data_IF_513324074794
#
_entry.id   IF_513324074794
#
_cell.length_a   1.000
_cell.length_b   1.000
_cell.length_c   1.000
_cell.angle_alpha   90.00
_cell.angle_beta   90.00
_cell.angle_gamma   90.00
#
_symmetry.space_group_name_H-M   'P 1'
#
loop_
_entity.id
_entity.type
_entity.pdbx_description
1 polymer ?
#
# COMPACT_ATOMS: atom_id res chain seq x y z
N UNK A 1 28.99 44.95 -5.24
CA UNK A 1 28.68 44.15 -5.00
C UNK A 1 27.98 42.96 -5.52
N UNK A 2 28.36 41.87 -5.24
CA UNK A 2 28.10 40.41 -6.01
C UNK A 2 26.73 39.97 -6.13
N UNK A 3 25.80 39.86 -6.53
CA UNK A 3 24.33 39.75 -6.30
C UNK A 3 24.17 37.85 -5.75
N UNK A 4 24.06 37.21 -4.84
CA UNK A 4 24.36 35.88 -4.23
C UNK A 4 22.93 34.92 -5.10
N UNK A 5 23.76 33.47 -6.07
CA UNK A 5 22.92 33.29 -6.28
C UNK A 5 22.26 31.76 -5.34
N UNK A 6 21.30 32.58 -4.19
CA UNK A 6 20.56 31.59 -3.40
C UNK A 6 19.75 30.94 -3.36
N UNK A 7 19.09 31.43 -4.73
CA UNK A 7 17.51 30.94 -5.20
C UNK A 7 17.48 28.96 -5.87
N UNK A 8 18.85 28.97 -6.20
CA UNK A 8 18.85 27.73 -6.69
C UNK A 8 19.25 26.56 -5.71
N UNK A 9 20.13 26.59 -4.26
CA UNK A 9 20.04 25.22 -3.37
C UNK A 9 18.64 25.21 -3.06
N UNK A 10 17.88 26.80 -2.72
CA UNK A 10 16.00 26.39 -1.75
C UNK A 10 15.69 25.52 -2.81
N UNK A 11 15.25 25.38 -4.10
CA UNK A 11 14.70 24.70 -5.14
C UNK A 11 15.39 23.05 -4.85
N UNK A 12 16.57 22.80 -5.29
CA UNK A 12 17.28 21.44 -5.04
C UNK A 12 16.60 20.95 -3.94
N UNK A 13 16.70 21.78 -2.52
CA UNK A 13 16.30 21.37 -0.92
C UNK A 13 14.82 20.66 -0.94
N UNK A 14 14.04 21.80 -1.60
CA UNK A 14 12.72 21.50 -1.35
C UNK A 14 12.49 20.11 -2.28
N UNK A 15 12.87 19.80 -3.11
CA UNK A 15 12.90 19.32 -4.35
C UNK A 15 13.50 17.31 -3.35
N UNK A 16 14.56 17.70 -2.72
CA UNK A 16 14.93 16.45 -1.98
C UNK A 16 14.21 16.03 -1.02
N UNK A 17 13.53 17.02 -0.42
CA UNK A 17 12.87 17.22 0.59
C UNK A 17 11.79 16.52 0.72
N UNK A 18 10.72 16.56 -0.81
CA UNK A 18 9.68 16.11 -1.27
C UNK A 18 10.04 14.57 -1.50
N UNK A 19 10.94 14.34 -2.33
CA UNK A 19 11.53 12.54 -2.57
C UNK A 19 11.44 11.37 -0.94
N UNK A 20 11.96 12.70 0.21
CA UNK A 20 12.21 11.65 1.47
C UNK A 20 10.58 11.37 1.45
N UNK A 21 9.83 12.14 1.37
CA UNK A 21 8.09 12.01 2.08
C UNK A 21 7.44 10.86 1.27
N UNK A 22 8.45 10.11 0.11
CA UNK A 22 7.62 9.25 -1.02
C UNK A 22 8.08 8.36 -0.57
N UNK A 23 8.95 7.63 0.43
CA UNK A 23 9.54 6.27 0.81
C UNK A 23 8.77 6.00 1.48
N UNK A 24 8.26 4.61 1.33
CA UNK A 24 7.38 4.08 1.92
C UNK A 24 8.08 3.19 3.31
N UNK A 25 6.92 3.29 4.24
CA UNK A 25 7.63 2.76 5.57
C UNK A 25 8.17 1.23 5.88
N UNK A 26 9.10 0.56 6.41
CA UNK A 26 8.78 -0.47 6.48
C UNK A 26 8.19 -1.11 6.89
N UNK A 27 7.23 -1.19 7.77
CA UNK A 27 6.16 -2.00 7.76
C UNK A 27 5.14 -2.08 7.31
N UNK A 28 5.15 -1.34 6.54
CA UNK A 28 4.39 -1.07 4.86
C UNK A 28 4.73 -1.91 3.99
N UNK A 29 5.99 -2.44 3.99
CA UNK A 29 6.48 -3.06 3.01
C UNK A 29 6.52 -4.04 2.97
N UNK A 30 6.12 -4.88 4.89
CA UNK A 30 5.93 -6.33 5.03
C UNK A 30 4.80 -6.64 4.48
N UNK A 31 3.89 -5.62 4.79
CA UNK A 31 2.31 -6.22 4.08
C UNK A 31 2.03 -6.30 2.37
N UNK A 32 3.12 -5.65 1.86
CA UNK A 32 2.88 -5.69 0.40
C UNK A 32 4.16 -7.02 0.03
N UNK A 33 4.44 -8.13 1.17
CA UNK A 33 5.37 -9.33 0.96
C UNK A 33 4.08 -10.65 0.21
N UNK A 34 4.55 -11.39 -0.40
CA UNK A 34 4.11 -12.90 -0.30
C UNK A 34 3.87 -13.54 0.68
N UNK A 35 5.00 -13.25 1.76
CA UNK A 35 5.02 -13.80 2.92
C UNK A 35 4.68 -13.21 3.92
N UNK A 36 4.18 -12.08 3.56
CA UNK A 36 3.61 -11.12 4.68
C UNK A 36 1.91 -11.36 5.38
N UNK A 37 1.38 -10.71 6.23
CA UNK A 37 0.04 -11.03 6.98
C UNK A 37 -0.64 -10.86 6.28
N UNK A 38 -0.49 -9.58 5.10
CA UNK A 38 -1.76 -9.96 3.93
C UNK A 38 -2.01 -10.99 3.10
N UNK A 39 -0.91 -11.54 2.73
CA UNK A 39 -1.00 -13.04 1.95
C UNK A 39 -1.13 -14.10 2.75
N UNK A 40 -0.63 -13.93 3.78
CA UNK A 40 -1.04 -15.23 4.79
C UNK A 40 -2.35 -15.21 5.10
N UNK A 41 -3.16 -14.22 5.58
CA UNK A 41 -4.79 -13.77 5.58
C UNK A 41 -5.21 -14.16 4.64
N UNK A 42 -4.44 -14.08 3.21
CA UNK A 42 -5.52 -14.04 1.98
C UNK A 42 -5.47 -15.44 1.52
N UNK A 43 -4.65 -16.40 2.21
CA UNK A 43 -4.40 -17.70 1.32
C UNK A 43 -5.41 -18.61 2.94
N UNK A 44 -5.62 -17.71 3.88
CA UNK A 44 -6.48 -18.65 5.11
C UNK A 44 -8.06 -18.08 4.70
N UNK A 45 -8.26 -16.91 3.74
CA UNK A 45 -9.49 -16.55 4.08
C UNK A 45 -10.11 -18.12 2.44
N UNK A 46 -8.88 -18.06 1.51
CA UNK A 46 -9.37 -18.91 0.14
C UNK A 46 -9.35 -20.34 1.03
N UNK A 47 -8.28 -20.93 2.15
CA UNK A 47 -8.98 -22.01 2.33
C UNK A 47 -9.88 -22.44 3.05
N UNK A 48 -10.32 -21.12 4.06
CA UNK A 48 -12.06 -21.55 4.78
C UNK A 48 -13.15 -21.39 3.50
N UNK A 49 -12.48 -20.23 2.42
CA UNK A 49 -14.14 -20.21 1.69
C UNK A 49 -14.80 -19.07 2.78
N UNK A 50 -13.47 -18.37 3.55
CA UNK A 50 -14.22 -16.74 4.29
C UNK A 50 -13.52 -15.64 3.49
N UNK A 51 -13.96 -15.05 3.15
CA UNK A 51 -13.43 -13.25 2.83
C UNK A 51 -13.43 -12.18 4.10
N UNK A 52 -13.89 -12.61 5.17
CA UNK A 52 -14.11 -12.27 7.16
C UNK A 52 -12.85 -11.78 7.07
N UNK A 53 -11.68 -13.09 6.64
CA UNK A 53 -10.32 -12.88 7.01
C UNK A 53 -9.51 -11.78 6.87
N UNK A 54 -9.31 -11.31 5.25
CA UNK A 54 -8.72 -10.66 4.57
C UNK A 54 -9.87 -8.73 4.34
N UNK A 55 -11.09 -8.77 4.75
CA UNK A 55 -11.60 -7.76 5.01
C UNK A 55 -11.59 -6.75 6.27
N UNK A 56 -10.69 -7.72 7.17
CA UNK A 56 -10.29 -6.72 8.13
C UNK A 56 -9.06 -5.57 8.02
N UNK A 57 -8.34 -5.65 6.54
CA UNK A 57 -7.02 -5.32 6.16
C UNK A 57 -7.69 -3.92 5.59
N UNK A 58 -9.02 -4.00 5.35
CA UNK A 58 -9.25 -2.72 4.40
C UNK A 58 -10.25 -1.79 4.85
N UNK A 59 -10.44 -0.72 4.34
CA UNK A 59 -11.18 0.23 4.59
C UNK A 59 -12.82 -0.43 4.38
N UNK A 60 -13.75 0.46 5.19
CA UNK A 60 -15.61 -0.12 4.77
C UNK A 60 -16.22 -0.10 3.55
N UNK A 61 -15.75 0.74 2.79
CA UNK A 61 -16.12 1.34 1.44
C UNK A 61 -15.47 0.33 0.63
N UNK A 62 -14.53 0.30 0.87
CA UNK A 62 -13.49 -1.01 -0.68
C UNK A 62 -14.41 -2.41 -0.15
N UNK A 63 -14.82 -2.82 0.51
CA UNK A 63 -15.41 -3.93 1.02
C UNK A 63 -15.99 -4.82 0.11
N UNK A 64 -17.06 -3.97 -0.80
CA UNK A 64 -17.63 -4.50 -1.99
C UNK A 64 -16.87 -5.10 -3.06
N UNK A 65 -15.63 -4.35 -3.26
CA UNK A 65 -14.59 -4.47 -4.44
C UNK A 65 -13.97 -5.42 -4.34
N UNK A 66 -12.93 -5.82 -3.13
CA UNK A 66 -12.82 -7.06 -2.19
C UNK A 66 -13.65 -8.04 -2.46
N UNK A 67 -14.93 -8.17 -1.97
CA UNK A 67 -15.76 -8.69 -1.98
C UNK A 67 -16.21 -9.88 -3.44
N UNK A 68 -16.21 -9.02 -4.04
CA UNK A 68 -16.28 -9.48 -5.78
C UNK A 68 -14.95 -10.33 -6.11
N UNK A 69 -13.73 -9.40 -6.07
CA UNK A 69 -12.64 -10.03 -6.29
C UNK A 69 -12.35 -11.53 -5.08
N UNK A 70 -13.06 -11.88 -4.57
CA UNK A 70 -12.88 -12.65 -4.02
C UNK A 70 -13.79 -14.25 -4.17
N UNK A 71 -15.00 -13.34 -4.65
CA UNK A 71 -15.71 -14.14 -5.08
C UNK A 71 -15.29 -14.76 -6.85
N UNK A 72 -14.56 -13.83 -7.43
CA UNK A 72 -13.84 -14.49 -8.50
C UNK A 72 -13.06 -14.84 -8.69
N UNK A 73 -12.36 -14.92 -7.80
CA UNK A 73 -10.96 -15.81 -7.17
C UNK A 73 -11.36 -17.19 -6.89
N UNK A 74 -12.63 -17.33 -6.14
CA UNK A 74 -13.09 -18.67 -6.03
C UNK A 74 -13.78 -19.34 -6.88
N UNK A 75 -14.51 -18.67 -7.92
CA UNK A 75 -14.81 -19.23 -9.16
C UNK A 75 -13.58 -20.00 -10.13
N UNK A 76 -12.75 -18.78 -10.43
CA UNK A 76 -11.97 -18.98 -11.86
C UNK A 76 -10.35 -20.57 -10.89
N UNK A 77 -10.18 -19.92 -9.67
CA UNK A 77 -9.31 -20.87 -9.46
C UNK A 77 -9.19 -22.67 -9.17
N UNK A 78 -10.95 -23.03 -9.28
CA UNK A 78 -11.41 -24.52 -9.66
C UNK A 78 -11.13 -25.09 -11.33
N UNK A 79 -10.52 -24.10 -12.04
CA UNK A 79 -10.76 -24.08 -13.88
C UNK A 79 -9.63 -25.09 -13.83
N UNK A 80 -8.36 -25.27 -13.74
CA UNK A 80 -7.02 -25.66 -13.89
C UNK A 80 -6.04 -25.44 -12.92
N UNK A 81 -4.65 -25.88 -12.26
CA UNK A 81 -3.54 -25.25 -11.89
C UNK A 81 -3.33 -24.05 -12.51
N UNK A 82 -2.97 -23.62 -13.29
CA UNK A 82 -2.61 -22.37 -13.86
C UNK A 82 -3.74 -21.61 -13.56
N UNK A 83 -4.77 -21.62 -13.87
CA UNK A 83 -6.05 -20.49 -13.44
C UNK A 83 -6.02 -20.33 -12.22
N UNK A 84 -5.89 -21.36 -11.21
CA UNK A 84 -5.34 -21.07 -9.76
C UNK A 84 -4.42 -20.06 -9.21
N UNK A 85 -3.35 -20.31 -9.95
CA UNK A 85 -1.85 -19.69 -9.73
C UNK A 85 -2.48 -18.03 -10.14
N UNK A 86 -2.92 -18.00 -11.15
CA UNK A 86 -3.91 -16.62 -12.14
C UNK A 86 -4.74 -16.13 -11.40
N UNK A 87 -5.54 -17.10 -10.26
CA UNK A 87 -6.77 -16.36 -9.44
C UNK A 87 -5.84 -15.77 -8.07
N UNK A 88 -5.04 -16.51 -7.58
CA UNK A 88 -4.63 -16.06 -6.30
C UNK A 88 -3.70 -14.75 -6.87
N UNK A 89 -2.63 -14.87 -7.38
CA UNK A 89 -2.10 -13.30 -8.16
C UNK A 89 -3.08 -12.91 -7.64
N UNK A 90 -4.36 -12.69 -8.87
CA UNK A 90 -4.87 -11.57 -8.87
C UNK A 90 -5.65 -10.73 -7.22
N UNK A 91 -6.13 -11.67 -6.51
CA UNK A 91 -6.66 -11.67 -5.32
C UNK A 91 -5.48 -10.54 -4.21
N UNK A 92 -4.29 -11.21 -4.39
CA UNK A 92 -2.92 -10.51 -4.00
C UNK A 92 -3.09 -9.50 -4.31
N UNK A 93 -2.64 -9.29 -5.45
CA UNK A 93 -2.45 -7.25 -6.05
C UNK A 93 -3.29 -6.72 -5.82
N UNK A 94 -4.69 -7.26 -6.07
CA UNK A 94 -5.77 -6.00 -5.40
C UNK A 94 -6.05 -5.70 -4.03
N UNK A 95 -5.94 -7.02 -3.11
CA UNK A 95 -5.75 -6.57 -1.93
C UNK A 95 -4.64 -5.57 -0.90
N UNK A 96 -3.49 -6.42 -2.03
CA UNK A 96 -2.47 -5.20 -1.12
C UNK A 96 -2.68 -3.96 -1.79
N UNK A 97 -3.07 -3.47 -3.51
CA UNK A 97 -3.15 -2.52 -3.58
C UNK A 97 -4.37 -1.78 -3.06
N UNK A 98 -5.44 -2.16 -2.30
CA UNK A 98 -6.52 -1.86 -1.62
C UNK A 98 -5.99 -1.05 -0.23
N UNK A 99 -5.25 -2.32 0.11
CA UNK A 99 -5.00 -1.69 1.69
C UNK A 99 -4.06 -0.58 2.07
N UNK A 100 -2.89 -0.69 0.45
CA UNK A 100 -2.15 0.29 0.57
C UNK A 100 -2.74 1.76 0.00
N UNK A 101 -3.69 1.83 -0.21
CA UNK A 101 -4.56 2.82 -0.61
C UNK A 101 -5.08 3.55 0.27
N UNK A 102 -5.45 2.66 1.08
CA UNK A 102 -6.24 2.65 2.73
C UNK A 102 -5.31 3.34 3.75
N UNK A 103 -3.59 3.22 3.41
CA UNK A 103 -2.35 3.70 3.79
C UNK A 103 -2.42 4.99 3.37
N UNK A 104 -2.91 5.57 2.64
CA UNK A 104 -2.35 6.22 1.80
C UNK A 104 -0.99 6.50 1.08
N UNK A 105 -0.61 5.11 0.82
CA UNK A 105 0.57 4.89 0.18
C UNK A 105 0.11 4.13 -1.29
N UNK A 106 1.25 4.45 -2.25
CA UNK A 106 1.11 4.02 -3.69
C UNK A 106 1.66 2.46 -3.62
N UNK A 107 0.32 1.59 -4.47
CA UNK A 107 0.91 0.07 -4.94
C UNK A 107 1.81 0.09 -5.83
N UNK A 108 2.84 -0.71 -5.53
CA UNK A 108 4.51 -1.06 -5.84
C UNK A 108 4.99 -2.50 -6.69
N UNK A 109 3.35 -3.25 -6.65
CA UNK A 109 3.36 -4.44 -7.31
C UNK A 109 4.09 -5.47 -5.59
N UNK A 110 3.41 -6.57 -6.00
CA UNK A 110 3.39 -7.25 -4.72
C UNK A 110 4.88 -8.41 -4.60
N UNK A 111 5.77 -8.25 -3.49
CA UNK A 111 7.09 -8.48 -3.34
C UNK A 111 7.57 -9.75 -3.11
N UNK A 112 8.31 -10.24 -4.06
CA UNK A 112 8.53 -11.59 -4.35
C UNK A 112 8.57 -12.56 -2.60
N UNK A 113 8.05 -13.87 -2.52
CA UNK A 113 8.88 -14.87 -1.69
C UNK A 113 10.47 -14.54 -1.29
N UNK A 114 10.89 -14.65 0.26
CA UNK A 114 12.32 -14.44 0.47
C UNK A 114 12.56 -12.50 0.48
N UNK A 115 11.79 -12.06 0.27
CA UNK A 115 11.77 -10.36 0.40
C UNK A 115 12.61 -9.95 1.32
N UNK A 116 13.61 -9.37 2.23
CA UNK A 116 14.31 -9.27 2.88
C UNK A 116 13.19 -7.97 3.69
N UNK A 117 12.72 -8.39 5.30
CA UNK A 117 11.86 -7.54 5.66
C UNK A 117 12.74 -7.45 7.28
N UNK A 118 12.72 -5.82 7.58
CA UNK A 118 13.21 -6.02 8.91
C UNK A 118 13.47 -6.61 9.71
N UNK A 119 14.65 -6.71 10.90
CA UNK A 119 14.86 -7.54 11.58
C UNK A 119 13.37 -6.91 12.89
N UNK A 120 13.12 -5.85 13.26
CA UNK A 120 12.90 -5.60 14.35
C UNK A 120 11.28 -5.43 13.75
N UNK A 121 10.51 -5.71 12.88
CA UNK A 121 9.51 -5.95 12.27
C UNK A 121 9.16 -7.78 12.10
N UNK A 122 9.99 -7.99 11.79
CA UNK A 122 10.23 -9.51 12.31
C UNK A 122 10.13 -10.22 13.84
N UNK A 123 10.73 -9.18 14.91
CA UNK A 123 10.64 -9.17 15.99
C UNK A 123 9.50 -9.08 16.38
N UNK A 124 8.92 -7.72 15.86
CA UNK A 124 7.33 -7.31 16.36
C UNK A 124 6.35 -8.49 15.91
N UNK A 125 6.31 -9.54 15.10
CA UNK A 125 5.41 -10.27 14.41
C UNK A 125 5.69 -11.52 15.56
N UNK A 126 6.47 -11.99 15.87
CA UNK A 126 7.16 -13.08 16.77
C UNK A 126 6.79 -12.52 18.01
N UNK A 127 7.26 -11.68 18.31
CA UNK A 127 6.41 -10.78 20.02
C UNK A 127 5.06 -11.29 20.25
N UNK A 128 4.09 -11.17 19.51
CA UNK A 128 2.82 -11.34 19.22
C UNK A 128 2.29 -12.82 19.05
N UNK A 129 3.34 -13.42 18.44
CA UNK A 129 2.65 -14.66 18.43
C UNK A 129 3.01 -15.51 19.61
N UNK A 130 4.47 -15.43 19.85
CA UNK A 130 5.18 -16.47 21.48
C UNK A 130 4.28 -15.29 22.55
N UNK A 131 3.15 -14.13 22.38
CA UNK A 131 2.72 -13.60 23.80
C UNK A 131 3.66 -12.71 24.31
N UNK A 132 4.92 -12.40 24.31
CA UNK A 132 5.74 -11.65 25.19
C UNK A 132 6.70 -10.95 24.23
N UNK A 133 7.27 -9.62 24.78
CA UNK A 133 8.33 -8.46 24.10
C UNK A 133 9.74 -9.14 23.69
N UNK A 134 9.76 -10.81 24.30
CA UNK A 134 11.47 -11.29 24.62
C UNK A 134 12.16 -10.86 22.90
N UNK A 135 11.11 -10.83 22.10
CA UNK A 135 12.14 -10.80 20.79
C UNK A 135 12.40 -9.74 20.35
N UNK A 136 11.83 -8.62 21.08
CA UNK A 136 11.82 -7.41 20.48
C UNK A 136 13.20 -5.85 21.57
N UNK A 137 12.97 -7.42 22.72
CA UNK A 137 14.03 -6.64 24.35
C UNK A 137 15.46 -6.02 23.67
N UNK A 138 16.23 -6.55 23.10
CA UNK A 138 17.33 -6.63 22.70
C UNK A 138 17.53 -5.51 21.35
N UNK A 139 16.50 -5.20 20.82
CA UNK A 139 16.31 -4.25 19.90
C UNK A 139 16.02 -3.21 20.22
N UNK A 140 15.21 -2.75 20.88
CA UNK A 140 14.91 -1.50 21.29
C UNK A 140 15.21 -0.66 22.32
N UNK A 141 15.54 0.48 22.25
CA UNK A 141 16.26 1.48 23.19
C UNK A 141 15.14 0.92 24.71
N UNK A 142 15.45 0.78 25.97
CA UNK A 142 14.92 0.64 26.83
C UNK A 142 13.67 2.27 27.35
N UNK A 143 14.28 3.47 27.17
CA UNK A 143 13.63 4.21 27.38
C UNK A 143 11.86 3.82 26.32
N UNK A 144 12.17 3.14 25.67
CA UNK A 144 10.82 2.63 24.44
C UNK A 144 9.74 1.95 25.35
N UNK A 145 10.73 1.14 25.72
CA UNK A 145 9.75 -0.23 26.64
C UNK A 145 8.64 -0.29 26.76
N UNK A 146 8.48 1.06 27.88
CA UNK A 146 7.04 0.82 28.44
C UNK A 146 5.82 1.24 27.28
N UNK A 147 6.10 1.86 27.05
CA UNK A 147 5.19 2.32 25.60
C UNK A 147 4.41 1.43 24.36
N UNK A 148 5.87 0.87 23.95
CA UNK A 148 5.93 -0.73 23.50
C UNK A 148 4.97 -1.47 24.32
N UNK A 149 5.24 -2.08 25.79
CA UNK A 149 4.54 -2.77 26.36
C UNK A 149 2.77 -2.88 26.47
N UNK A 150 2.55 -0.89 26.28
CA UNK A 150 1.49 -0.63 26.58
C UNK A 150 0.43 -0.92 25.13
N UNK A 151 1.24 -0.50 24.42
CA UNK A 151 0.65 -0.87 22.65
C UNK A 151 0.87 -2.03 22.02
N UNK A 152 1.45 -3.58 22.70
CA UNK A 152 1.80 -4.81 22.82
C UNK A 152 0.44 -5.05 23.31
N UNK A 153 0.14 -5.16 24.30
CA UNK A 153 -1.00 -5.42 25.71
C UNK A 153 -2.19 -5.08 24.89
N UNK A 154 -2.09 -3.64 24.24
CA UNK A 154 -3.68 -3.48 23.36
C UNK A 154 -3.62 -4.49 22.29
N UNK A 155 -2.74 -4.95 21.67
CA UNK A 155 -2.67 -5.85 20.41
C UNK A 155 -3.52 -7.21 21.22
N UNK A 156 -2.70 -8.00 22.23
CA UNK A 156 -3.11 -9.01 23.09
C UNK A 156 -4.50 -9.64 23.52
N UNK A 157 -4.64 -7.85 23.64
CA UNK A 157 -6.26 -8.02 24.67
C UNK A 157 -7.38 -8.19 22.92
N UNK A 158 -6.80 -7.60 21.85
CA UNK A 158 -8.00 -7.71 20.63
C UNK A 158 -7.65 -9.24 19.99
N UNK A 159 -6.75 -9.61 19.86
CA UNK A 159 -6.18 -10.81 18.65
C UNK A 159 -7.14 -12.25 18.77
N UNK A 160 -7.88 -11.90 20.08
CA UNK A 160 -8.81 -12.88 19.91
C UNK A 160 -10.23 -13.22 19.85
N UNK A 161 -10.12 -11.97 18.27
CA UNK A 161 -12.05 -11.71 18.47
C UNK A 161 -12.36 -12.83 17.35
N UNK A 162 -14.25 -12.58 16.77
CA UNK A 162 -14.68 -13.49 16.00
C UNK A 162 -14.17 -12.60 14.69
N UNK A 163 -13.30 -13.81 13.92
CA UNK A 163 -13.05 -13.32 12.37
C UNK A 163 -14.54 -13.14 11.66
N UNK A 164 -15.52 -13.40 12.01
CA UNK A 164 -16.82 -13.01 10.78
C UNK A 164 -17.05 -11.21 11.87
N UNK A 165 -16.90 -11.17 13.15
CA UNK A 165 -16.84 -9.61 13.12
C UNK A 165 -15.88 -8.83 12.92
N UNK A 166 -15.65 -8.24 11.16
CA UNK A 166 -14.96 -7.81 10.72
C UNK A 166 -14.67 -6.68 11.38
N UNK A 167 -15.21 -5.61 12.17
CA UNK A 167 -15.35 -4.51 12.72
C UNK A 167 -14.32 -4.60 14.19
N UNK A 168 -14.69 -5.65 14.92
CA UNK A 168 -13.29 -5.90 15.88
C UNK A 168 -12.04 -6.79 14.96
N UNK A 169 -11.98 -7.40 13.98
CA UNK A 169 -10.61 -7.44 13.34
C UNK A 169 -10.34 -6.04 13.02
N UNK A 170 -10.63 -5.29 12.63
CA UNK A 170 -10.18 -3.88 12.60
C UNK A 170 -9.29 -3.44 13.42
N UNK A 171 -10.16 -3.12 14.66
CA UNK A 171 -9.13 -2.77 15.63
C UNK A 171 -8.61 -3.73 16.23
N UNK A 172 -8.18 -4.70 15.85
CA UNK A 172 -6.91 -5.63 15.99
C UNK A 172 -5.87 -4.67 14.82
N UNK A 173 -6.94 -4.94 13.64
CA UNK A 173 -5.39 -4.23 12.32
C UNK A 173 -4.93 -3.19 13.31
N UNK A 174 -5.91 -1.73 13.74
CA UNK A 174 -5.28 -0.90 14.01
C UNK A 174 -4.38 -0.90 14.83
N UNK A 175 -4.71 -1.49 15.94
CA UNK A 175 -3.69 -1.64 17.12
C UNK A 175 -2.63 -2.26 16.76
N UNK A 176 -2.76 -3.41 15.95
CA UNK A 176 -1.37 -4.40 15.23
C UNK A 176 -0.21 -3.14 14.89
N UNK A 177 -1.10 -2.26 13.50
CA UNK A 177 -0.66 -1.34 12.55
C UNK A 177 0.25 -0.11 13.88
N UNK A 178 -0.59 -0.25 15.01
CA UNK A 178 0.26 1.22 15.64
C UNK A 178 1.29 0.52 16.35
N UNK A 179 1.16 -0.95 16.87
CA UNK A 179 2.15 -1.16 17.49
C UNK A 179 3.52 -1.34 16.89
N UNK A 180 3.78 -1.69 15.34
CA UNK A 180 4.18 -1.78 14.29
C UNK A 180 5.27 -0.61 14.21
N UNK A 181 4.67 0.35 14.08
CA UNK A 181 4.71 1.91 13.70
C UNK A 181 5.96 2.67 14.87
N UNK A 182 5.35 2.43 16.04
CA UNK A 182 6.15 2.57 17.31
C UNK A 182 7.09 1.90 17.04
N UNK A 183 7.54 0.41 17.09
CA UNK A 183 8.43 -0.58 17.08
C UNK A 183 9.88 0.28 16.06
N UNK A 184 9.09 0.26 14.80
CA UNK A 184 10.45 1.34 13.95
C UNK A 184 10.35 2.64 14.12
N UNK A 185 10.01 2.84 15.63
CA UNK A 185 10.50 4.90 15.56
C UNK A 185 9.65 5.31 15.03
N UNK A 186 8.92 5.24 14.32
CA UNK A 186 7.59 5.99 14.19
C UNK A 186 7.33 6.82 15.14
N UNK A 187 7.04 8.42 15.79
CA UNK A 187 6.85 9.02 16.55
C UNK A 187 5.20 9.19 16.26
N UNK A 188 4.11 8.52 16.80
CA UNK A 188 2.84 9.65 16.63
C UNK A 188 2.98 10.66 17.62
N UNK A 189 3.08 11.95 16.46
CA UNK A 189 2.67 13.39 17.33
C UNK A 189 1.90 13.47 18.11
N UNK A 190 2.08 13.13 19.31
CA UNK A 190 1.26 14.14 20.06
C UNK A 190 -0.02 15.55 20.05
N UNK A 191 -0.70 14.91 19.17
CA UNK A 191 -1.51 16.40 18.97
C UNK A 191 -2.83 16.39 19.18
N UNK A 192 -2.65 16.47 20.79
CA UNK A 192 -4.22 17.02 21.14
C UNK A 192 -4.24 18.51 20.44
N UNK A 193 -5.45 18.34 19.89
CA UNK A 193 -6.11 19.40 19.42
C UNK A 193 -7.56 19.30 18.43
N UNK A 194 -8.67 19.00 19.29
CA UNK A 194 -9.92 18.92 18.26
C UNK A 194 -10.03 20.16 17.28
N UNK A 195 -10.80 19.35 16.27
CA UNK A 195 -11.84 20.07 15.60
C UNK A 195 -12.58 19.51 15.48
N UNK A 196 -13.92 19.58 16.07
CA UNK A 196 -15.33 19.04 15.05
C UNK A 196 -15.48 19.88 14.51
N UNK A 197 -16.22 19.36 13.40
CA UNK A 197 -16.70 19.88 12.00
C UNK A 197 -17.95 18.99 11.82
N UNK A 198 -19.13 19.25 13.07
CA UNK A 198 -20.47 19.48 12.34
C UNK A 198 -20.76 19.28 10.77
N UNK A 199 -21.91 18.74 11.09
CA UNK A 199 -22.95 17.95 9.58
C UNK A 199 -23.68 19.22 9.48
N UNK A 200 -23.89 19.63 8.25
CA UNK A 200 -24.90 20.47 7.80
C UNK A 200 -25.84 19.26 6.98
N UNK A 201 -26.97 18.92 7.05
CA UNK A 201 -27.82 18.29 6.07
C UNK A 201 -28.74 19.11 5.00
N UNK A 202 -28.89 19.00 4.17
CA UNK A 202 -30.49 19.32 3.52
C UNK A 202 -30.51 18.51 1.62
N UNK A 203 -31.22 17.39 1.41
CA UNK A 203 -32.11 17.65 0.62
C UNK A 203 -32.20 18.45 -0.45
N UNK A 204 -33.02 18.03 -1.82
CA UNK A 204 -33.88 16.86 -2.59
C UNK A 204 -33.68 17.22 -3.44
N UNK A 205 -34.41 15.88 -4.45
CA UNK A 205 -35.34 16.06 -5.61
C UNK A 205 -34.59 15.88 -6.70
N UNK A 206 -34.58 14.37 -7.65
CA UNK A 206 -35.56 14.01 -8.17
C UNK A 206 -35.63 13.69 -9.26
N UNK A 207 -35.62 12.69 -10.37
CA UNK A 207 -36.28 12.23 -11.71
C UNK A 207 -35.89 11.09 -12.43
N UNK A 208 -36.41 9.76 -11.82
CA UNK A 208 -37.18 9.23 -13.74
C UNK A 208 -35.94 8.50 -14.72
N UNK A 209 -36.17 7.33 -15.06
CA UNK A 209 -36.89 6.59 -16.20
C UNK A 209 -36.03 6.01 -17.05
N UNK A 210 -36.05 4.37 -17.26
CA UNK A 210 -36.67 3.69 -18.00
C UNK A 210 -34.68 3.04 -18.90
N UNK A 211 -34.95 1.66 -18.91
CA UNK A 211 -35.27 1.14 -20.00
C UNK A 211 -33.90 0.03 -20.72
N UNK A 212 -33.98 -1.35 -20.61
CA UNK A 212 -33.48 -2.46 -21.25
C UNK A 212 -32.30 -2.41 -22.44
N UNK A 213 -31.74 -3.60 -22.37
CA UNK A 213 -30.92 -4.98 -23.16
C UNK A 213 -31.04 -4.25 -24.64
N UNK A 214 -29.39 -4.82 -25.41
CA UNK A 214 -29.31 -5.56 -25.45
C UNK A 214 -27.67 -6.02 -26.17
N UNK A 215 -27.53 -6.92 -26.47
CA UNK A 215 -26.42 -7.66 -26.71
C UNK A 215 -26.13 -7.87 -27.89
N UNK A 216 -24.41 -7.83 -28.38
CA UNK A 216 -24.25 -8.25 -30.16
C UNK A 216 -22.89 -8.05 -29.85
N UNK A 217 -22.18 -9.56 -30.48
CA UNK A 217 -21.21 -10.24 -30.27
C UNK A 217 -20.69 -9.84 -31.75
N UNK A 218 -19.16 -10.24 -32.39
CA UNK A 218 -18.86 -10.95 -33.33
C UNK A 218 -17.81 -9.45 -34.62
N UNK A 219 -16.71 -10.29 -35.65
CA UNK A 219 -15.74 -11.19 -35.08
C UNK A 219 -14.38 -11.11 -35.75
N UNK A 220 -13.07 -11.59 -35.03
CA UNK A 220 -12.32 -11.78 -35.75
C UNK A 220 -10.88 -11.55 -36.16
N UNK A 221 -9.89 -11.77 -36.08
CA UNK A 221 -8.93 -11.85 -37.22
C UNK A 221 -8.00 -10.58 -37.62
N UNK A 222 -7.23 -10.33 -37.27
CA UNK A 222 -5.83 -11.26 -38.01
C UNK A 222 -4.58 -10.51 -37.34
N UNK A 223 -3.32 -11.63 -37.17
CA UNK A 223 -2.21 -11.84 -37.29
C UNK A 223 -1.08 -11.12 -36.51
N UNK A 224 -0.35 -12.18 -36.22
CA UNK A 224 1.30 -11.93 -35.68
C UNK A 224 1.69 -10.43 -36.24
N UNK A 225 2.28 -9.66 -35.32
CA UNK A 225 3.59 -8.85 -35.65
C UNK A 225 4.42 -8.77 -34.96
N UNK A 226 5.62 -9.26 -35.52
CA UNK A 226 7.03 -9.44 -35.36
C UNK A 226 7.56 -8.23 -34.41
N UNK A 227 8.31 -8.99 -33.09
CA UNK A 227 9.42 -8.64 -32.54
C UNK A 227 10.03 -7.14 -32.43
N UNK A 228 9.73 -5.91 -32.51
CA UNK A 228 10.66 -5.02 -32.09
C UNK A 228 11.72 -4.90 -31.03
N UNK A 229 12.55 -4.74 -31.16
CA UNK A 229 13.78 -4.31 -30.17
C UNK A 229 13.24 -3.66 -29.12
N UNK A 230 13.33 -4.28 -28.02
CA UNK A 230 13.26 -3.96 -26.32
C UNK A 230 14.39 -3.00 -26.24
N UNK A 231 14.29 -1.37 -26.75
CA UNK A 231 15.58 -0.76 -25.81
C UNK A 231 14.79 -0.60 -24.54
N UNK A 232 15.57 -0.78 -23.65
CA UNK A 232 15.78 -1.11 -22.36
C UNK A 232 15.30 0.47 -21.69
N UNK A 233 14.12 1.05 -20.79
CA UNK A 233 13.85 2.22 -20.50
C UNK A 233 14.43 2.74 -19.98
N UNK A 234 15.69 2.11 -19.21
CA UNK A 234 16.95 2.93 -18.83
C UNK A 234 17.54 3.81 -19.53
N UNK A 235 17.69 3.41 -21.14
CA UNK A 235 17.99 4.14 -22.32
C UNK A 235 16.98 5.52 -22.35
N UNK A 236 15.91 5.57 -22.23
CA UNK A 236 14.96 6.90 -22.55
C UNK A 236 15.29 8.04 -21.57
N UNK A 237 15.36 7.56 -20.25
CA UNK A 237 15.97 8.41 -19.20
C UNK A 237 16.81 9.46 -19.38
N UNK A 238 18.40 8.39 -20.03
CA UNK A 238 19.37 9.18 -20.48
C UNK A 238 19.64 10.25 -21.86
N UNK A 239 18.47 10.00 -22.48
CA UNK A 239 17.91 10.70 -23.77
C UNK A 239 17.36 11.93 -23.09
N UNK A 240 16.56 12.16 -21.88
CA UNK A 240 15.90 13.11 -21.59
C UNK A 240 16.09 14.02 -20.98
N UNK A 241 17.33 13.44 -20.08
CA UNK A 241 18.32 14.27 -19.50
C UNK A 241 19.45 14.95 -19.88
N UNK A 242 20.16 14.25 -21.14
CA UNK A 242 21.04 15.19 -21.90
C UNK A 242 20.41 16.32 -22.76
N UNK A 243 19.18 16.16 -23.31
CA UNK A 243 18.22 17.20 -23.85
C UNK A 243 18.24 18.49 -22.91
N UNK A 244 17.84 18.24 -21.52
CA UNK A 244 17.82 19.29 -21.08
C UNK A 244 18.81 20.21 -20.74
N UNK A 245 19.84 19.33 -20.45
CA UNK A 245 21.00 20.41 -19.64
C UNK A 245 21.47 20.59 -21.33
N UNK A 246 21.49 20.56 -22.76
CA UNK A 246 21.48 21.05 -23.69
C UNK A 246 20.86 22.40 -24.33
N UNK A 247 19.01 21.97 -23.73
CA UNK A 247 18.48 22.82 -23.99
C UNK A 247 18.80 24.13 -23.05
N UNK A 248 19.19 23.99 -21.93
CA UNK A 248 19.50 25.54 -20.85
C UNK A 248 20.57 25.87 -21.27
N UNK A 249 21.80 25.17 -21.58
CA UNK A 249 23.19 25.82 -22.19
C UNK A 249 22.77 26.19 -23.31
N UNK A 250 22.11 26.04 -24.16
CA UNK A 250 21.72 26.44 -25.95
C UNK A 250 20.82 28.39 -25.19
N UNK A 251 19.58 28.26 -24.48
CA UNK A 251 19.63 29.32 -24.15
C UNK A 251 20.02 30.34 -23.31
N UNK A 252 20.69 29.83 -22.65
CA UNK A 252 21.67 30.45 -21.67
C UNK A 252 22.56 31.37 -21.91
N UNK A 253 23.09 30.76 -23.51
CA UNK A 253 24.31 31.83 -24.92
C UNK A 253 23.50 31.94 -25.43
N UNK A 254 22.27 31.97 -25.74
CA UNK A 254 21.30 33.08 -26.74
C UNK A 254 20.74 34.12 -26.04
N UNK A 255 21.04 34.24 -24.92
CA UNK A 255 20.28 35.41 -23.79
C UNK A 255 21.28 36.33 -23.55
N UNK A 256 22.25 36.36 -23.70
CA UNK A 256 23.40 36.82 -23.61
C UNK A 256 24.13 37.68 -24.46
N UNK A 257 23.38 37.62 -25.90
CA UNK A 257 23.86 38.39 -26.94
C UNK A 257 23.00 38.87 -27.57
N UNK A 258 21.72 39.48 -27.12
CA UNK A 258 20.61 40.21 -27.37
C UNK A 258 20.40 40.98 -26.55
#
# INVERSE_FOLDING_TARGET
MRKSKKTSFIGALLMALALVVFVPTLASAHCDTMDGPLVVDANKAIEENNPSYILKWIQPDEEKEITRIFNLTMNVRTLSPEAKELADNYLFENLIRIHRAGEGAPFTGVKPHGTPIDEMILAADESIEVGDLSPLEKLMPKDKLPELKERFDKVQSLKNFDVNNVKEGREYIEAYVSFFKFAEGEEEGHTAEGSAHTSTDAHDTEDQNTSAATSEKAPSDHKEANSLPLIPWSAAGVLFVTTLIFAFAYHREHSKNS
#
